data_IF_872932032442
#
_entry.id   IF_872932032442
#
_cell.length_a   1.000
_cell.length_b   1.000
_cell.length_c   1.000
_cell.angle_alpha   90.00
_cell.angle_beta   90.00
_cell.angle_gamma   90.00
#
_symmetry.space_group_name_H-M   'P 1'
#
loop_
_entity.id
_entity.type
_entity.pdbx_description
1 polymer ?
#
# COMPACT_ATOMS: atom_id res chain seq x y z
N UNK A 1 11.36 -5.34 6.58
CA UNK A 1 9.68 -5.21 6.35
C UNK A 1 9.28 -5.92 7.36
N UNK A 2 9.29 -7.54 7.88
CA UNK A 2 8.39 -7.96 8.93
C UNK A 2 8.51 -7.07 10.66
N UNK A 3 9.75 -6.36 10.49
CA UNK A 3 10.01 -5.82 11.86
C UNK A 3 8.77 -4.48 12.14
N UNK A 4 8.69 -3.72 10.61
CA UNK A 4 8.05 -2.62 10.87
C UNK A 4 6.55 -2.90 10.60
N UNK A 5 5.78 -3.75 9.63
CA UNK A 5 4.97 -4.09 9.69
C UNK A 5 4.27 -4.99 11.13
N UNK A 6 4.98 -5.63 12.00
CA UNK A 6 4.76 -6.35 13.13
C UNK A 6 4.47 -4.93 14.17
N UNK A 7 5.43 -3.39 14.32
CA UNK A 7 5.25 -2.56 14.70
C UNK A 7 3.71 -1.88 14.33
N UNK A 8 3.75 -1.57 13.13
CA UNK A 8 2.47 -0.91 12.54
C UNK A 8 1.07 -1.95 13.15
N UNK A 9 1.06 -2.88 13.23
CA UNK A 9 0.00 -3.92 13.33
C UNK A 9 -0.17 -3.75 15.10
N UNK A 10 0.80 -3.47 15.63
CA UNK A 10 0.82 -3.10 17.43
C UNK A 10 0.08 -1.95 17.86
N UNK A 11 1.04 -0.59 16.77
CA UNK A 11 -0.07 0.66 16.73
C UNK A 11 -1.29 0.48 16.32
N UNK A 12 -1.95 0.29 15.58
CA UNK A 12 -2.94 0.27 15.06
C UNK A 12 -4.03 -0.19 16.08
N UNK A 13 -4.62 0.39 17.27
CA UNK A 13 -5.30 0.05 18.57
C UNK A 13 -6.78 0.57 17.66
N UNK A 14 -7.03 1.24 16.80
CA UNK A 14 -8.55 1.63 16.60
C UNK A 14 -8.82 0.79 14.95
N UNK A 15 -9.33 1.91 13.96
CA UNK A 15 -9.92 2.06 12.95
C UNK A 15 -8.61 2.50 11.52
N UNK A 16 -8.13 3.31 12.37
CA UNK A 16 -6.81 3.78 11.75
C UNK A 16 -5.95 4.67 12.65
N UNK A 17 -4.33 4.56 11.95
CA UNK A 17 -3.40 5.38 12.67
C UNK A 17 -3.82 6.38 13.84
N UNK A 18 -4.59 7.56 13.37
CA UNK A 18 -5.22 8.57 14.07
C UNK A 18 -6.05 8.45 15.48
N UNK A 19 -6.98 7.75 15.38
CA UNK A 19 -8.00 6.66 16.37
C UNK A 19 -9.16 6.26 15.15
N UNK A 20 -10.54 6.77 15.54
CA UNK A 20 -11.73 6.14 15.19
C UNK A 20 -11.92 6.59 13.16
N UNK A 21 -10.85 7.66 13.38
CA UNK A 21 -11.32 8.37 11.91
C UNK A 21 -9.51 8.40 11.07
N UNK A 22 -9.61 8.58 9.95
CA UNK A 22 -8.38 8.97 9.11
C UNK A 22 -7.46 10.34 9.89
N UNK A 23 -6.18 10.02 9.97
CA UNK A 23 -5.36 11.24 10.21
C UNK A 23 -4.38 11.48 9.49
N UNK A 24 -3.92 12.45 9.69
CA UNK A 24 -2.58 12.79 8.87
C UNK A 24 -0.91 11.83 9.09
N UNK A 25 -1.32 10.66 10.03
CA UNK A 25 -0.60 9.57 9.92
C UNK A 25 -1.12 8.99 9.05
N UNK A 26 -2.12 8.36 8.44
CA UNK A 26 -3.08 7.45 7.91
C UNK A 26 -2.76 7.64 6.58
N UNK A 27 -2.81 9.44 5.99
CA UNK A 27 -2.53 9.35 5.02
C UNK A 27 -1.37 9.84 4.16
N UNK A 28 -0.22 9.96 5.25
CA UNK A 28 1.00 9.91 4.80
C UNK A 28 1.59 8.50 4.67
N UNK A 29 1.13 7.51 5.61
CA UNK A 29 1.39 6.43 5.33
C UNK A 29 0.89 5.89 3.84
N UNK A 30 -0.20 5.68 3.83
CA UNK A 30 -1.31 4.52 2.70
C UNK A 30 -0.65 4.77 1.82
N UNK A 31 0.29 5.73 0.93
CA UNK A 31 0.75 5.25 -0.71
C UNK A 31 1.71 4.35 -0.22
N UNK A 32 2.67 4.56 0.49
CA UNK A 32 3.48 3.41 1.13
C UNK A 32 3.26 1.78 1.19
N UNK A 33 2.23 1.65 1.70
CA UNK A 33 1.51 0.73 1.99
C UNK A 33 0.64 -0.52 0.93
N UNK A 34 -0.03 0.66 -0.05
CA UNK A 34 -0.67 0.64 -1.17
C UNK A 34 0.66 -0.06 -2.02
N UNK A 35 1.51 1.03 -2.20
CA UNK A 35 2.86 0.17 -3.45
C UNK A 35 3.60 -0.65 -3.06
N UNK A 36 3.68 -1.04 -1.52
CA UNK A 36 4.09 -2.43 -1.03
C UNK A 36 3.37 -3.91 -1.30
N UNK A 37 1.37 -3.42 -1.72
CA UNK A 37 0.71 -4.47 -1.61
C UNK A 37 0.69 -4.91 -3.43
N UNK A 38 1.59 -3.88 -3.85
CA UNK A 38 1.73 -4.03 -5.45
C UNK A 38 3.18 -4.80 -5.75
N UNK A 39 4.15 -5.11 -4.87
CA UNK A 39 5.56 -5.17 -5.36
C UNK A 39 5.49 -7.48 -5.72
N UNK A 40 4.64 -8.03 -4.90
CA UNK A 40 4.27 -9.23 -5.18
C UNK A 40 3.76 -9.59 -6.77
N UNK A 41 2.90 -8.40 -7.60
CA UNK A 41 2.93 -8.61 -8.94
C UNK A 41 3.99 -7.63 -10.07
N UNK A 42 5.02 -7.35 -9.47
CA UNK A 42 6.10 -6.78 -10.25
C UNK A 42 6.95 -8.38 -10.82
N UNK A 43 6.98 -8.14 -12.41
CA UNK A 43 7.79 -9.53 -12.58
C UNK A 43 9.43 -8.98 -12.16
N UNK A 44 9.79 -10.52 -11.82
CA UNK A 44 10.89 -10.91 -11.26
C UNK A 44 11.14 -10.43 -9.82
N UNK A 45 9.56 -9.86 -9.22
CA UNK A 45 9.96 -9.54 -7.25
C UNK A 45 10.15 -10.77 -6.43
N UNK A 46 11.10 -10.36 -5.47
CA UNK A 46 10.94 -11.55 -4.66
C UNK A 46 10.29 -11.26 -3.24
N UNK A 47 9.59 -10.10 -3.09
CA UNK A 47 8.29 -10.39 -2.57
C UNK A 47 7.13 -11.35 -2.76
N UNK A 48 7.05 -12.06 -2.00
CA UNK A 48 5.44 -12.71 -1.90
C UNK A 48 4.27 -12.54 -1.49
N UNK A 49 3.53 -12.49 -1.90
CA UNK A 49 1.90 -12.37 -1.62
C UNK A 49 1.85 -12.78 0.35
N UNK A 50 2.44 -13.88 0.74
CA UNK A 50 2.60 -14.39 1.80
C UNK A 50 3.78 -13.30 2.86
N UNK A 51 4.54 -12.44 2.23
CA UNK A 51 5.15 -11.46 2.60
C UNK A 51 4.25 -9.93 3.07
N UNK A 52 2.79 -9.77 2.67
CA UNK A 52 2.16 -8.59 2.22
C UNK A 52 1.01 -8.45 3.81
N UNK A 53 0.51 -7.60 4.18
CA UNK A 53 -0.45 -7.55 5.04
C UNK A 53 -1.42 -8.02 4.80
N UNK A 54 -1.76 -9.16 5.24
CA UNK A 54 -2.63 -9.86 5.14
C UNK A 54 -3.51 -10.71 6.19
N UNK A 55 -4.76 -11.29 6.35
CA UNK A 55 -5.67 -11.67 7.58
C UNK A 55 -5.04 -12.49 8.46
N UNK A 56 -3.58 -13.26 7.59
CA UNK A 56 -2.83 -14.27 8.75
C UNK A 56 -2.04 -13.37 9.33
N UNK A 57 -0.77 -12.70 8.54
CA UNK A 57 0.21 -12.28 9.35
C UNK A 57 -0.15 -10.80 10.28
N UNK A 58 -0.58 -10.04 9.37
CA UNK A 58 -0.65 -8.41 10.09
C UNK A 58 -2.55 -7.91 9.54
N UNK A 59 -3.52 -8.76 10.48
CA UNK A 59 -4.90 -8.69 9.77
C UNK A 59 -5.36 -6.76 10.38
N UNK A 60 -4.67 -6.20 11.19
CA UNK A 60 -5.53 -4.72 11.65
C UNK A 60 -4.71 -3.91 10.40
N UNK A 61 -3.43 -4.42 9.72
CA UNK A 61 -3.22 -3.63 8.57
C UNK A 61 -3.76 -3.54 7.52
N UNK A 62 -3.96 -5.15 7.51
CA UNK A 62 -4.68 -5.09 6.11
C UNK A 62 -6.36 -4.85 6.47
N UNK A 63 -6.93 -5.09 7.42
CA UNK A 63 -8.01 -3.96 7.80
C UNK A 63 -8.39 -2.66 7.68
N UNK A 64 -7.03 -1.78 7.94
CA UNK A 64 -6.60 -0.36 7.63
C UNK A 64 -6.91 -0.13 6.10
N UNK A 65 -5.86 -0.67 5.43
CA UNK A 65 -5.48 -1.06 4.31
C UNK A 65 -6.90 -0.67 3.66
N UNK A 66 -7.57 -1.35 3.78
CA UNK A 66 -9.08 -1.65 2.83
C UNK A 66 -10.02 -0.05 3.80
N UNK A 67 -9.88 -0.04 5.14
CA UNK A 67 -10.29 1.16 4.90
C UNK A 67 -10.23 2.46 4.40
N UNK A 68 -8.89 2.73 4.43
CA UNK A 68 -8.19 3.95 3.71
C UNK A 68 -8.49 3.71 1.85
N UNK A 69 -8.80 2.78 1.50
CA UNK A 69 -9.22 2.27 0.11
C UNK A 69 -10.31 2.72 -0.51
N UNK A 70 -11.30 3.20 0.60
CA UNK A 70 -12.73 2.96 0.71
C UNK A 70 -12.80 4.56 0.91
N UNK A 71 -11.98 5.16 1.31
CA UNK A 71 -12.29 6.61 1.10
C UNK A 71 -12.20 7.70 -0.41
N UNK A 72 -13.11 8.31 -0.13
CA UNK A 72 -13.65 9.15 -1.14
C UNK A 72 -12.05 10.00 -1.70
N UNK A 73 -11.71 10.88 -0.74
CA UNK A 73 -10.66 11.52 -0.91
C UNK A 73 -9.39 10.43 -1.47
N UNK A 74 -9.30 9.44 -0.81
CA UNK A 74 -8.21 8.24 -1.19
C UNK A 74 -8.10 8.03 -2.52
N UNK A 75 -9.75 7.66 -2.96
CA UNK A 75 -9.82 6.69 -4.16
C UNK A 75 -9.77 7.96 -5.22
N UNK A 76 -10.06 9.54 -4.87
CA UNK A 76 -9.80 10.10 -6.29
C UNK A 76 -8.18 10.55 -6.58
N UNK A 77 -6.96 10.17 -5.33
CA UNK A 77 -5.96 10.16 -5.67
C UNK A 77 -5.29 9.18 -6.34
N UNK A 78 -5.99 7.83 -6.55
CA UNK A 78 -5.42 6.76 -6.38
C UNK A 78 -5.62 5.70 -8.64
N UNK A 79 -4.54 5.90 -8.74
CA UNK A 79 -4.23 5.51 -10.04
C UNK A 79 -4.33 3.68 -10.34
N UNK A 80 -5.24 3.31 -11.53
CA UNK A 80 -5.38 2.05 -11.91
C UNK A 80 -4.16 0.99 -11.38
N UNK A 81 -4.44 0.20 -11.13
CA UNK A 81 -3.57 -0.57 -10.63
C UNK A 81 -2.25 -1.40 -11.51
N UNK A 82 -2.85 -1.16 -12.94
CA UNK A 82 -1.93 -1.15 -14.02
C UNK A 82 -1.18 -0.27 -14.62
N UNK A 83 -1.54 1.06 -14.30
CA UNK A 83 -0.68 2.01 -14.76
C UNK A 83 0.73 2.24 -13.82
N UNK A 84 0.30 2.01 -12.46
CA UNK A 84 1.07 1.87 -11.45
C UNK A 84 2.25 0.67 -11.46
N UNK A 85 2.27 -0.44 -11.91
CA UNK A 85 2.40 -1.75 -12.28
C UNK A 85 3.62 -1.50 -13.27
N UNK A 86 3.37 -0.98 -14.25
CA UNK A 86 3.96 -0.52 -16.17
C UNK A 86 4.97 0.19 -15.18
N UNK A 87 4.46 1.81 -14.53
CA UNK A 87 5.28 2.96 -14.25
C UNK A 87 6.65 2.03 -13.33
N UNK A 88 6.32 0.95 -12.12
CA UNK A 88 7.61 0.74 -11.26
C UNK A 88 8.16 -0.17 -12.54
N UNK A 89 7.96 -1.22 -13.52
CA UNK A 89 9.00 -1.82 -14.02
C UNK A 89 9.15 -1.03 -14.66
N UNK A 90 9.09 -0.10 -15.49
CA UNK A 90 9.84 0.79 -16.40
C UNK A 90 10.48 1.93 -15.54
N UNK A 91 10.70 1.96 -14.57
CA UNK A 91 11.26 2.54 -13.17
C UNK A 91 12.56 2.07 -13.06
N UNK A 92 12.09 0.66 -12.55
CA UNK A 92 13.59 -0.35 -12.39
C UNK A 92 14.36 -0.82 -13.89
N UNK A 93 13.59 -0.43 -14.99
CA UNK A 93 14.68 -0.61 -16.00
C UNK A 93 15.32 0.28 -16.61
N UNK A 94 14.67 1.35 -15.42
CA UNK A 94 15.85 3.15 -15.75
C UNK A 94 14.83 3.87 -17.07
N UNK A 95 13.67 3.59 -17.41
CA UNK A 95 13.23 4.17 -18.69
C UNK A 95 11.16 5.13 -18.30
N UNK A 96 11.83 5.53 -17.34
CA UNK A 96 10.24 6.14 -16.18
C UNK A 96 9.39 6.79 -17.04
N UNK A 97 8.28 6.08 -17.59
CA UNK A 97 7.39 7.63 -18.24
C UNK A 97 6.11 7.62 -17.10
N UNK A 98 6.69 8.78 -17.37
CA UNK A 98 5.41 9.74 -16.28
C UNK A 98 4.37 9.75 -16.86
N UNK A 99 3.47 9.67 -18.46
CA UNK A 99 2.92 9.95 -18.78
C UNK A 99 2.21 8.07 -18.96
N UNK A 100 2.61 7.35 -18.30
CA UNK A 100 1.55 6.04 -17.97
C UNK A 100 -0.08 6.14 -17.41
N UNK A 101 -0.66 6.12 -18.62
CA UNK A 101 -2.08 5.89 -18.09
C UNK A 101 -2.59 7.61 -18.41
N UNK A 102 -1.56 8.70 -19.33
CA UNK A 102 -2.60 9.68 -19.83
C UNK A 102 -2.74 9.51 -21.34
#
# INVERSE_FOLDING_TARGET
MAAELTKAESLLMFAFFAGDNPGFADYFAYPFYRLLSMYPYINGSVVKDDDYPNDKLYPKVAKWLTAMSELSEVAACVQPQENVLKFLEDSFGGNQNYDTGL
#
